data_IF_168938328236
#
_entry.id   IF_168938328236
#
_cell.length_a   1.000
_cell.length_b   1.000
_cell.length_c   1.000
_cell.angle_alpha   90.00
_cell.angle_beta   90.00
_cell.angle_gamma   90.00
#
_symmetry.space_group_name_H-M   'P 1'
#
loop_
_entity.id
_entity.type
_entity.pdbx_description
1 polymer ?
#
# COMPACT_ATOMS: atom_id res chain seq x y z
N UNK A 1 -14.88 4.34 -14.05
CA UNK A 1 -13.44 4.09 -13.81
C UNK A 1 -13.46 4.39 -12.15
N UNK A 2 -13.74 2.69 -11.60
CA UNK A 2 -14.01 2.69 -9.55
C UNK A 2 -14.40 4.01 -9.04
N UNK A 3 -15.22 4.39 -8.31
CA UNK A 3 -15.41 5.32 -7.29
C UNK A 3 -15.46 4.96 -5.88
N UNK A 4 -14.65 4.27 -5.45
CA UNK A 4 -14.33 3.17 -4.58
C UNK A 4 -13.15 3.88 -3.43
N UNK A 5 -13.78 4.51 -2.57
CA UNK A 5 -13.05 4.78 -1.65
C UNK A 5 -11.73 3.66 -1.00
N UNK A 6 -10.33 4.30 -0.79
CA UNK A 6 -9.34 2.93 -0.34
C UNK A 6 -9.90 2.27 0.82
N UNK A 7 -10.42 2.79 2.07
CA UNK A 7 -10.88 1.81 2.81
C UNK A 7 -11.83 0.89 2.41
N UNK A 8 -12.91 1.28 1.64
CA UNK A 8 -14.19 0.59 0.82
C UNK A 8 -12.89 -0.97 -0.17
N UNK A 9 -12.00 -0.47 -1.11
CA UNK A 9 -11.68 -1.58 -1.89
C UNK A 9 -10.68 -2.38 -0.62
N UNK A 10 -9.78 -1.78 0.69
CA UNK A 10 -9.00 -2.80 1.44
C UNK A 10 -9.92 -3.91 1.96
N UNK A 11 -11.35 -3.44 2.59
CA UNK A 11 -12.40 -4.13 3.44
C UNK A 11 -12.36 -5.17 2.30
N UNK A 12 -13.14 -5.11 0.99
CA UNK A 12 -13.23 -6.03 -0.09
C UNK A 12 -12.51 -6.60 -0.57
N UNK A 13 -11.10 -6.53 -0.37
CA UNK A 13 -9.86 -7.06 -0.57
C UNK A 13 -9.75 -8.05 0.24
N UNK A 14 -9.91 -8.45 1.70
CA UNK A 14 -9.97 -8.96 2.83
C UNK A 14 -11.07 -9.93 2.56
N UNK A 15 -11.95 -9.61 2.37
CA UNK A 15 -13.32 -10.31 1.99
C UNK A 15 -13.32 -11.51 0.79
N UNK A 16 -12.47 -11.22 -0.05
CA UNK A 16 -12.41 -11.89 -1.03
C UNK A 16 -11.07 -12.62 -1.21
N UNK A 17 -9.80 -12.50 -0.75
CA UNK A 17 -8.76 -13.39 0.27
C UNK A 17 -9.63 -14.18 1.37
N UNK A 18 -10.58 -13.66 2.17
CA UNK A 18 -11.30 -15.07 3.12
C UNK A 18 -11.14 -15.91 2.86
N UNK A 19 -12.40 -15.64 1.57
CA UNK A 19 -13.56 -16.64 0.85
C UNK A 19 -12.74 -17.23 -0.22
N UNK A 20 -11.12 -17.67 -0.66
CA UNK A 20 -10.46 -17.86 -1.29
C UNK A 20 -9.59 -18.92 -0.54
N UNK A 21 -9.23 -18.39 0.73
CA UNK A 21 -8.48 -19.61 1.85
C UNK A 21 -9.30 -20.06 2.62
N UNK A 22 -10.56 -20.13 2.57
CA UNK A 22 -12.14 -20.92 3.01
C UNK A 22 -12.12 -21.87 1.87
N UNK A 23 -11.52 -21.84 0.54
CA UNK A 23 -12.35 -22.92 -0.49
C UNK A 23 -13.81 -22.24 -0.50
N UNK A 24 -13.89 -21.07 -0.60
CA UNK A 24 -15.20 -20.92 -1.82
C UNK A 24 -15.64 -20.44 -2.54
N UNK A 25 -13.71 -19.47 -3.28
CA UNK A 25 -13.35 -19.13 -4.30
C UNK A 25 -12.02 -19.62 -4.94
N UNK A 26 -11.86 -19.97 -6.03
CA UNK A 26 -11.11 -20.36 -6.73
C UNK A 26 -9.70 -19.46 -6.63
N UNK A 27 -8.83 -20.02 -6.61
CA UNK A 27 -7.04 -18.71 -6.85
C UNK A 27 -7.60 -17.97 -8.00
N UNK A 28 -7.76 -18.28 -9.54
CA UNK A 28 -7.60 -17.48 -10.54
C UNK A 28 -9.28 -16.32 -10.53
N UNK A 29 -10.28 -16.79 -9.79
CA UNK A 29 -11.25 -15.69 -9.75
C UNK A 29 -10.83 -14.84 -8.63
N UNK A 30 -10.27 -15.05 -7.84
CA UNK A 30 -9.75 -14.19 -6.35
C UNK A 30 -8.84 -13.04 -7.30
N UNK A 31 -7.82 -13.84 -8.14
CA UNK A 31 -6.61 -12.60 -8.39
C UNK A 31 -7.88 -11.90 -9.40
N UNK A 32 -8.45 -12.22 -10.22
CA UNK A 32 -9.67 -11.15 -10.97
C UNK A 32 -9.99 -10.33 -10.60
N UNK A 33 -11.21 -10.87 -8.91
CA UNK A 33 -11.83 -9.98 -8.66
C UNK A 33 -10.94 -8.97 -7.67
N UNK A 34 -9.70 -9.57 -7.53
CA UNK A 34 -9.10 -8.07 -6.91
C UNK A 34 -8.42 -7.09 -7.68
N UNK A 35 -8.07 -7.77 -9.05
CA UNK A 35 -7.69 -6.82 -10.13
C UNK A 35 -6.03 -6.66 -9.07
N UNK A 36 -5.68 -7.33 -8.67
CA UNK A 36 -4.09 -7.26 -8.06
C UNK A 36 -3.32 -8.43 -9.08
N UNK A 37 -1.73 -8.07 -9.08
CA UNK A 37 -1.18 -8.83 -9.45
C UNK A 37 -0.49 -10.31 -7.75
N UNK A 38 0.13 -11.50 -9.02
CA UNK A 38 0.06 -12.67 -8.18
C UNK A 38 0.97 -12.77 -7.09
N UNK A 39 1.85 -11.71 -7.39
CA UNK A 39 2.70 -11.40 -5.78
C UNK A 39 2.25 -10.49 -5.03
N UNK A 40 0.94 -9.25 -4.87
CA UNK A 40 0.12 -8.75 -3.99
C UNK A 40 -0.54 -10.01 -3.50
N UNK A 41 -1.15 -10.85 -4.16
CA UNK A 41 -2.09 -11.99 -3.17
C UNK A 41 -1.18 -12.44 -2.78
N UNK A 42 -0.07 -13.46 -3.36
CA UNK A 42 0.95 -13.81 -2.49
C UNK A 42 1.31 -13.17 -1.46
N UNK A 43 1.88 -11.80 -1.49
CA UNK A 43 2.14 -11.40 0.13
C UNK A 43 0.64 -11.19 0.74
N UNK A 44 -0.48 -11.20 0.25
CA UNK A 44 -1.79 -10.48 1.87
C UNK A 44 -2.15 -12.21 2.13
N UNK A 45 -1.63 -13.13 1.10
CA UNK A 45 -1.60 -14.43 2.20
C UNK A 45 -1.00 -14.64 3.08
N UNK A 46 0.22 -14.46 2.51
CA UNK A 46 1.44 -14.56 3.89
C UNK A 46 1.11 -13.81 4.95
N UNK A 47 0.43 -12.18 5.21
CA UNK A 47 -0.05 -11.46 5.89
C UNK A 47 -0.84 -11.90 7.51
N UNK A 48 -1.78 -12.41 6.16
CA UNK A 48 -2.83 -12.92 6.91
C UNK A 48 -3.11 -14.33 7.50
N UNK A 49 -1.86 -15.45 7.05
CA UNK A 49 -1.95 -16.70 7.50
C UNK A 49 -0.57 -16.16 8.90
N UNK A 50 -0.21 -15.28 9.10
CA UNK A 50 1.03 -15.05 9.80
C UNK A 50 1.15 -14.18 10.93
N UNK A 51 1.01 -14.36 12.02
CA UNK A 51 1.59 -13.33 13.20
C UNK A 51 2.12 -12.57 12.70
N UNK A 52 2.21 -10.99 12.91
CA UNK A 52 3.30 -9.99 12.45
C UNK A 52 4.62 -10.46 13.31
N UNK A 53 5.76 -9.91 12.91
CA UNK A 53 6.98 -10.39 13.28
C UNK A 53 7.12 -9.07 14.23
N UNK A 54 7.35 -8.48 15.55
CA UNK A 54 7.07 -7.39 15.93
C UNK A 54 8.41 -6.73 15.73
N UNK A 55 9.75 -7.21 15.30
CA UNK A 55 11.01 -6.76 15.38
C UNK A 55 11.19 -6.22 14.06
N UNK A 56 10.18 -6.62 13.08
CA UNK A 56 10.00 -6.14 11.48
C UNK A 56 9.14 -4.98 11.37
N UNK A 57 8.29 -4.80 12.39
CA UNK A 57 6.65 -4.14 12.63
C UNK A 57 7.47 -2.73 13.40
N UNK A 58 8.67 -3.09 14.13
CA UNK A 58 9.05 -1.85 14.73
C UNK A 58 10.33 -1.28 13.68
N UNK A 59 10.71 -1.82 13.00
CA UNK A 59 11.79 -1.56 11.87
C UNK A 59 11.11 -0.65 10.59
N UNK A 60 10.20 -0.99 10.39
CA UNK A 60 9.30 -0.25 9.31
C UNK A 60 8.76 0.85 9.90
N UNK A 61 8.34 1.06 11.23
CA UNK A 61 7.44 1.80 11.99
C UNK A 61 8.06 3.12 11.72
N UNK A 62 9.39 3.30 11.79
CA UNK A 62 10.33 4.65 11.22
C UNK A 62 10.26 5.47 9.81
N UNK A 63 9.74 3.91 8.76
CA UNK A 63 9.57 4.39 7.33
C UNK A 63 8.39 4.70 6.64
N UNK A 64 7.25 4.52 8.00
CA UNK A 64 5.88 4.89 7.71
C UNK A 64 5.46 5.98 8.23
N UNK A 65 5.81 6.55 9.46
CA UNK A 65 6.05 7.74 9.51
C UNK A 65 6.23 8.67 8.85
N UNK A 66 5.27 9.97 8.89
CA UNK A 66 4.64 10.72 7.64
C UNK A 66 6.37 11.93 8.08
N UNK A 67 7.06 11.63 9.15
CA UNK A 67 8.56 12.55 9.18
C UNK A 67 9.50 12.21 8.39
N UNK A 68 9.61 10.88 8.27
CA UNK A 68 10.53 9.91 7.02
C UNK A 68 10.23 10.95 6.27
N UNK A 69 9.62 11.42 5.44
CA UNK A 69 9.70 12.64 4.30
C UNK A 69 10.31 13.90 4.45
N UNK A 70 11.22 14.12 5.85
CA UNK A 70 12.37 14.80 5.42
C UNK A 70 13.43 15.15 4.16
N UNK A 71 13.48 14.03 3.24
CA UNK A 71 14.43 13.70 1.91
C UNK A 71 13.42 14.69 1.11
N UNK A 72 12.29 14.22 1.20
CA UNK A 72 10.94 14.77 0.27
C UNK A 72 10.56 16.63 0.55
N UNK A 73 10.57 16.53 1.96
CA UNK A 73 10.32 18.14 2.54
C UNK A 73 11.68 19.12 2.10
N UNK A 74 12.46 18.18 2.40
CA UNK A 74 14.15 19.06 1.35
C UNK A 74 14.39 18.76 0.36
N UNK A 75 13.15 18.21 -0.74
CA UNK A 75 13.39 18.16 -1.96
C UNK A 75 12.56 19.23 -2.67
N UNK A 76 11.33 19.23 -1.87
CA UNK A 76 10.12 20.15 -1.86
C UNK A 76 10.80 21.67 -1.93
N UNK A 77 11.18 21.95 -0.42
CA UNK A 77 11.58 23.43 0.03
C UNK A 77 12.99 23.93 -0.77
N UNK A 78 13.87 22.92 -1.43
CA UNK A 78 14.80 22.52 -2.32
C UNK A 78 13.99 23.45 -3.85
N UNK A 79 13.15 22.84 -4.56
CA UNK A 79 12.49 22.59 -5.69
C UNK A 79 11.91 24.12 -5.39
N UNK A 80 11.31 24.76 -4.27
CA UNK A 80 10.38 25.81 -4.28
C UNK A 80 11.56 26.93 -4.70
N UNK A 81 12.64 27.17 -4.25
CA UNK A 81 13.82 28.11 -4.33
C UNK A 81 14.37 28.09 -5.31
N UNK A 82 14.92 27.18 -6.05
CA UNK A 82 14.81 26.88 -7.52
C UNK A 82 14.31 27.75 -8.56
N UNK A 83 12.82 27.64 -8.05
CA UNK A 83 11.44 28.08 -9.31
C UNK A 83 11.39 29.51 -8.71
N UNK A 84 11.93 30.36 -7.47
CA UNK A 84 11.56 31.38 -7.61
C UNK A 84 12.98 32.36 -8.48
N UNK A 85 13.65 31.96 -8.13
CA UNK A 85 15.05 32.31 -9.31
C UNK A 85 14.63 32.34 -10.86
N UNK A 86 13.70 31.34 -11.10
CA UNK A 86 13.40 31.38 -12.68
C UNK A 86 12.21 32.57 -12.61
N UNK A 87 11.73 33.19 -11.74
CA UNK A 87 10.16 34.20 -12.21
C UNK A 87 10.86 35.59 -11.81
N UNK A 88 12.04 35.48 -11.89
CA UNK A 88 13.01 37.31 -11.92
C UNK A 88 13.26 37.10 -13.29
N UNK A 89 12.38 38.06 -13.89
CA UNK A 89 12.73 38.21 -15.40
C UNK A 89 13.06 39.86 -15.58
#
# INVERSE_FOLDING_TARGET
MFDESLPDRLERYGDILRDWLDGNLSRTEAVELVGADEADVALATYVETHDAVPELADAVAGVLEPDANATVEKRDALAETMSSVGDLR
#
